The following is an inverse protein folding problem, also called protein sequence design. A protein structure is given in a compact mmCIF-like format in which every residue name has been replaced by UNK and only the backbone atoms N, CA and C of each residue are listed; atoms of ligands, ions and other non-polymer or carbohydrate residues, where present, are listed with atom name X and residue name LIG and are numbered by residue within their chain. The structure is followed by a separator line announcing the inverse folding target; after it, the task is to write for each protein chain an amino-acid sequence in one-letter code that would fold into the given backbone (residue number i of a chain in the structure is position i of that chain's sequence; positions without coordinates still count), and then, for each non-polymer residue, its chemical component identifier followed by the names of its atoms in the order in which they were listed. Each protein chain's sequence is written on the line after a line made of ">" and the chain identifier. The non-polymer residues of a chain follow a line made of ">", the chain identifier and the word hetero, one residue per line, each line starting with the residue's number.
data_IF_229136654884
#
_entry.id   IF_229136654884
#
_cell.length_a   1.000
_cell.length_b   1.000
_cell.length_c   1.000
_cell.angle_alpha   90.00
_cell.angle_beta   90.00
_cell.angle_gamma   90.00
#
_symmetry.space_group_name_H-M   'P 1'
#
loop_
_entity.id
_entity.type
_entity.pdbx_description
1 polymer ?
#
# COMPACT_ATOMS: atom_id res chain seq x y z
N UNK A 1 -50.08 17.32 39.20
CA UNK A 1 -50.98 16.05 38.27
C UNK A 1 -51.16 16.09 36.85
N UNK A 2 -50.39 14.78 36.21
CA UNK A 2 -50.74 14.69 35.10
C UNK A 2 -49.08 14.40 34.63
N UNK A 3 -48.84 12.81 34.06
CA UNK A 3 -48.06 12.27 33.56
C UNK A 3 -49.13 11.97 32.15
N UNK A 4 -48.95 12.24 31.12
CA UNK A 4 -48.97 11.55 30.24
C UNK A 4 -48.34 10.56 29.09
N UNK A 5 -48.36 9.73 29.32
CA UNK A 5 -47.27 8.67 28.19
C UNK A 5 -47.30 9.05 26.69
N UNK A 6 -46.77 8.92 25.78
CA UNK A 6 -46.47 8.85 24.96
C UNK A 6 -45.02 8.42 24.21
N UNK A 7 -45.03 6.92 24.02
CA UNK A 7 -44.40 5.86 23.18
C UNK A 7 -44.13 6.52 21.96
N UNK A 8 -43.04 7.34 21.21
CA UNK A 8 -42.87 7.59 20.11
C UNK A 8 -41.03 6.77 19.68
N UNK A 9 -41.81 5.70 19.21
CA UNK A 9 -40.75 4.36 18.39
C UNK A 9 -39.63 5.19 17.15
N UNK A 10 -38.33 5.77 17.38
CA UNK A 10 -37.74 6.16 16.56
C UNK A 10 -37.16 4.90 15.41
N UNK A 11 -37.94 5.44 14.32
CA UNK A 11 -37.47 4.66 12.84
C UNK A 11 -36.07 4.16 12.46
N UNK A 12 -35.66 2.91 12.11
CA UNK A 12 -34.68 2.97 11.30
C UNK A 12 -34.15 3.80 10.28
N UNK A 13 -32.85 4.41 10.49
CA UNK A 13 -32.03 4.71 9.43
C UNK A 13 -30.69 3.49 9.30
N UNK A 14 -31.15 3.14 8.85
CA UNK A 14 -29.95 2.44 7.76
C UNK A 14 -29.96 3.46 7.00
N UNK A 15 -28.46 3.90 7.28
CA UNK A 15 -27.72 4.39 5.95
C UNK A 15 -26.47 3.86 5.52
N UNK A 16 -26.81 2.91 4.61
CA UNK A 16 -25.70 2.14 3.65
C UNK A 16 -25.31 3.11 2.59
N UNK A 17 -23.66 3.29 2.89
CA UNK A 17 -23.21 3.93 1.77
C UNK A 17 -21.55 3.28 1.90
N UNK A 18 -21.28 2.05 1.87
CA UNK A 18 -20.12 1.48 1.60
C UNK A 18 -19.91 1.94 -0.11
N UNK A 19 -19.06 2.98 0.12
CA UNK A 19 -18.79 3.78 -1.33
C UNK A 19 -18.34 3.36 -2.39
N UNK A 20 -18.71 2.00 -2.82
CA UNK A 20 -18.25 1.56 -3.99
C UNK A 20 -17.99 2.69 -4.97
N UNK A 21 -16.96 3.70 -5.29
CA UNK A 21 -16.69 4.28 -6.14
C UNK A 21 -16.26 3.36 -7.54
N UNK A 22 -17.21 3.44 -8.14
CA UNK A 22 -16.88 2.48 -9.59
C UNK A 22 -16.55 4.04 -10.89
N UNK A 23 -15.27 4.33 -10.87
CA UNK A 23 -14.57 5.23 -11.75
C UNK A 23 -15.23 5.04 -12.72
N UNK A 24 -16.41 6.03 -13.45
CA UNK A 24 -16.89 6.04 -15.14
C UNK A 24 -15.46 6.57 -15.86
N UNK A 25 -14.41 7.51 -15.47
CA UNK A 25 -13.57 8.19 -15.84
C UNK A 25 -12.11 7.54 -15.00
N UNK A 26 -11.36 7.46 -15.92
CA UNK A 26 -10.13 7.12 -15.70
C UNK A 26 -9.10 7.16 -17.04
N UNK A 27 -7.93 7.03 -16.53
CA UNK A 27 -6.96 7.09 -18.20
C UNK A 27 -6.05 6.01 -17.68
N UNK A 28 -5.25 5.32 -18.79
CA UNK A 28 -4.39 4.36 -19.07
C UNK A 28 -2.92 4.95 -19.13
N UNK A 29 -2.27 4.12 -18.51
CA UNK A 29 -0.90 4.69 -18.41
C UNK A 29 -0.06 3.15 -18.70
N UNK A 30 0.74 3.67 -19.27
CA UNK A 30 2.00 2.63 -20.04
C UNK A 30 2.94 2.57 -19.10
N UNK A 31 3.21 1.17 -18.67
CA UNK A 31 4.19 0.93 -17.35
C UNK A 31 5.63 1.62 -18.20
N UNK A 32 6.51 2.31 -17.87
CA UNK A 32 7.62 2.55 -18.55
C UNK A 32 9.10 1.77 -17.30
N UNK A 33 10.19 1.52 -18.40
CA UNK A 33 11.24 1.50 -17.84
C UNK A 33 11.80 1.76 -16.01
N UNK A 34 12.07 0.97 -15.17
CA UNK A 34 12.00 1.71 -13.56
C UNK A 34 10.93 1.95 -13.11
N UNK A 35 9.47 1.89 -13.68
CA UNK A 35 8.22 2.29 -13.10
C UNK A 35 7.80 1.21 -12.19
N UNK A 36 7.42 1.35 -10.89
CA UNK A 36 6.98 0.56 -10.01
C UNK A 36 5.27 0.72 -9.94
N UNK A 37 4.55 -0.03 -9.36
CA UNK A 37 2.98 -0.07 -9.36
C UNK A 37 2.79 1.19 -8.31
N UNK A 38 3.16 1.20 -7.05
CA UNK A 38 3.83 1.92 -6.45
C UNK A 38 4.01 3.54 -6.48
N UNK A 39 4.88 3.48 -7.31
CA UNK A 39 5.02 4.79 -7.65
C UNK A 39 4.44 5.41 -8.82
N UNK A 40 4.08 4.86 -9.90
CA UNK A 40 2.43 5.05 -10.76
C UNK A 40 1.64 5.50 -9.88
N UNK A 41 0.96 4.70 -9.06
CA UNK A 41 -0.20 5.45 -7.89
C UNK A 41 0.05 6.48 -7.35
N UNK A 42 1.29 6.54 -6.44
CA UNK A 42 2.00 7.82 -5.66
C UNK A 42 1.19 8.97 -6.70
N UNK A 43 2.12 9.07 -7.83
CA UNK A 43 2.52 9.99 -8.83
C UNK A 43 0.83 10.51 -9.28
N UNK A 44 -0.36 9.19 -9.34
CA UNK A 44 -1.42 9.64 -9.71
C UNK A 44 -2.70 9.88 -8.12
N UNK A 45 -1.98 10.02 -7.07
CA UNK A 45 -2.89 10.40 -6.06
C UNK A 45 -3.59 8.79 -5.65
N UNK A 46 -3.46 7.78 -6.04
CA UNK A 46 -4.47 6.31 -6.29
C UNK A 46 -3.75 5.94 -5.28
N UNK A 47 -4.92 4.77 -4.53
CA UNK A 47 -4.54 3.94 -3.80
C UNK A 47 -4.01 2.76 -4.91
N UNK A 48 -3.35 2.16 -4.28
CA UNK A 48 -2.50 1.01 -5.17
C UNK A 48 -3.19 -0.54 -4.79
N UNK A 49 -4.04 -0.50 -3.79
CA UNK A 49 -4.52 -2.28 -3.71
C UNK A 49 -5.97 -1.84 -4.78
N UNK A 50 -6.47 -0.68 -4.97
CA UNK A 50 -7.47 -0.16 -5.02
C UNK A 50 -7.23 -0.68 -6.90
N UNK A 51 -6.11 0.37 -7.28
CA UNK A 51 -5.60 0.03 -8.27
C UNK A 51 -5.24 -1.47 -9.05
N UNK A 52 -4.31 -2.12 -8.11
CA UNK A 52 -4.36 -3.53 -8.52
C UNK A 52 -5.60 -4.13 -8.68
N UNK A 53 -6.78 -3.89 -7.98
CA UNK A 53 -8.12 -4.80 -8.13
C UNK A 53 -8.88 -4.10 -9.37
N UNK A 54 -8.92 -3.18 -9.58
CA UNK A 54 -8.99 -3.08 -10.51
C UNK A 54 -8.56 -3.61 -12.64
N UNK A 55 -7.28 -3.34 -11.84
CA UNK A 55 -6.65 -3.91 -12.97
C UNK A 55 -6.30 -5.58 -13.18
N UNK A 56 -6.57 -6.27 -11.80
CA UNK A 56 -6.89 -7.89 -12.00
C UNK A 56 -5.35 -8.09 -11.80
N UNK A 57 -4.60 -7.21 -10.97
CA UNK A 57 -2.87 -7.36 -10.94
C UNK A 57 -2.98 -8.21 -9.30
N UNK A 58 -2.57 -9.29 -9.26
CA UNK A 58 -2.77 -10.21 -8.45
C UNK A 58 -1.06 -9.94 -7.17
N UNK A 59 -0.04 -9.58 -7.90
CA UNK A 59 0.69 -9.18 -6.97
C UNK A 59 1.50 -7.80 -7.67
N UNK A 60 1.15 -6.51 -7.14
CA UNK A 60 1.74 -5.23 -7.67
C UNK A 60 2.78 -5.46 -7.20
N UNK A 61 4.06 -6.21 -7.46
CA UNK A 61 5.57 -6.35 -7.38
C UNK A 61 5.70 -6.78 -8.82
N UNK A 62 5.23 -6.61 -9.67
CA UNK A 62 5.27 -7.93 -10.90
C UNK A 62 4.84 -7.19 -11.86
N UNK A 63 4.54 -6.07 -12.22
CA UNK A 63 4.13 -5.38 -13.16
C UNK A 63 4.96 -5.25 -14.09
N UNK A 64 5.21 -5.54 -15.41
CA UNK A 64 5.94 -5.03 -16.79
C UNK A 64 5.54 -4.03 -17.20
N UNK A 65 7.38 -3.88 -17.79
CA UNK A 65 7.18 -2.48 -18.67
C UNK A 65 6.37 -2.79 -20.25
N UNK A 66 5.82 -2.22 -20.50
CA UNK A 66 4.71 -1.36 -21.86
C UNK A 66 3.48 -2.22 -21.25
N UNK A 67 3.06 -2.80 -19.89
CA UNK A 67 2.00 -3.01 -19.40
C UNK A 67 0.94 -1.68 -19.26
N UNK A 68 -0.75 -2.06 -19.76
CA UNK A 68 -1.36 -1.02 -19.97
C UNK A 68 -2.02 -1.48 -18.64
N UNK A 69 -2.12 0.15 -17.84
CA UNK A 69 -2.78 -0.23 -16.26
C UNK A 69 -3.78 1.31 -16.07
N UNK A 70 -5.09 0.71 -16.29
CA UNK A 70 -5.52 2.05 -15.97
C UNK A 70 -5.89 2.20 -14.19
N UNK A 71 -5.97 3.64 -14.23
CA UNK A 71 -5.95 4.55 -13.57
C UNK A 71 -6.93 5.00 -13.04
N UNK A 72 -7.87 4.57 -12.21
CA UNK A 72 -9.54 5.37 -11.65
C UNK A 72 -8.82 7.02 -11.30
N UNK A 73 -9.77 7.44 -11.82
CA UNK A 73 -10.16 9.14 -11.32
C UNK A 73 -9.18 9.98 -11.86
N UNK A 74 -7.88 9.44 -12.59
CA UNK A 74 -7.36 10.37 -13.56
C UNK A 74 -7.94 11.08 -14.39
N UNK A 75 -7.61 12.59 -14.61
CA UNK A 75 -7.67 12.96 -15.64
C UNK A 75 -6.82 13.44 -17.01
N UNK A 76 -5.98 13.01 -16.70
CA UNK A 76 -4.64 12.84 -17.67
C UNK A 76 -3.16 12.37 -17.41
N UNK A 77 -2.49 11.88 -18.16
CA UNK A 77 -1.66 11.19 -17.85
C UNK A 77 -0.50 11.58 -17.49
N UNK A 78 0.00 10.79 -16.26
CA UNK A 78 1.22 11.95 -16.06
C UNK A 78 2.65 11.40 -16.49
N UNK A 79 3.38 12.17 -15.97
CA UNK A 79 4.76 11.68 -15.93
C UNK A 79 5.10 11.33 -14.84
N UNK A 80 5.65 9.71 -14.48
CA UNK A 80 6.10 9.48 -13.15
C UNK A 80 7.64 10.19 -13.26
N UNK A 81 7.75 10.89 -11.90
CA UNK A 81 9.68 11.15 -11.60
C UNK A 81 10.06 9.95 -11.39
N UNK A 82 10.65 9.55 -12.22
CA UNK A 82 12.22 8.29 -11.26
C UNK A 82 13.15 9.41 -10.71
N UNK A 83 13.33 9.32 -9.75
CA UNK A 83 14.47 10.29 -9.02
C UNK A 83 15.75 9.78 -9.50
N UNK A 84 16.61 10.65 -9.73
CA UNK A 84 18.25 10.49 -10.61
C UNK A 84 18.71 9.34 -9.60
N UNK A 85 18.70 9.65 -8.26
CA UNK A 85 19.68 8.63 -7.20
C UNK A 85 19.27 7.16 -7.52
N UNK A 86 18.40 7.01 -8.33
CA UNK A 86 17.56 5.19 -9.03
C UNK A 86 18.90 4.90 -9.56
N UNK A 87 19.53 6.03 -10.37
CA UNK A 87 20.45 5.41 -11.86
C UNK A 87 22.15 5.59 -11.12
N UNK A 88 22.54 5.90 -9.85
CA UNK A 88 23.45 5.94 -8.90
C UNK A 88 23.45 4.23 -8.44
N UNK A 89 24.33 3.45 -8.95
CA UNK A 89 24.58 2.47 -8.42
C UNK A 89 24.88 2.61 -6.82
N UNK A 90 23.90 2.73 -5.72
CA UNK A 90 23.67 2.22 -4.34
C UNK A 90 25.32 0.98 -4.42
N UNK A 91 26.29 1.48 -3.57
CA UNK A 91 27.48 0.49 -3.19
C UNK A 91 26.99 -0.86 -3.46
N UNK A 92 27.32 -1.17 -4.75
CA UNK A 92 27.59 -2.29 -4.78
C UNK A 92 27.44 -3.92 -3.33
N UNK A 93 26.20 -3.92 -2.47
CA UNK A 93 26.08 -5.10 -2.27
C UNK A 93 26.55 -6.37 -3.74
N UNK A 94 27.72 -7.06 -3.04
CA UNK A 94 28.07 -7.99 -4.16
C UNK A 94 27.03 -8.34 -5.17
N UNK A 95 26.85 -8.49 -6.64
CA UNK A 95 26.13 -8.97 -7.06
C UNK A 95 25.87 -10.34 -7.37
N UNK A 96 25.27 -11.14 -6.52
CA UNK A 96 24.73 -12.57 -6.21
C UNK A 96 25.10 -13.36 -4.72
N UNK A 97 25.28 -12.01 -3.68
CA UNK A 97 24.67 -12.28 -2.27
C UNK A 97 23.55 -11.85 -1.72
N UNK A 98 22.44 -12.51 -1.46
CA UNK A 98 21.07 -12.06 -0.98
C UNK A 98 21.27 -11.60 0.30
N UNK A 99 20.67 -9.84 0.14
CA UNK A 99 20.59 -9.29 1.59
C UNK A 99 20.28 -9.96 3.21
N UNK A 100 21.22 -10.42 3.69
CA UNK A 100 20.85 -10.99 5.23
C UNK A 100 19.87 -9.89 6.05
N UNK A 101 18.85 -10.41 5.99
CA UNK A 101 17.58 -9.30 6.45
C UNK A 101 18.27 -10.12 8.16
N UNK A 102 17.92 -9.10 9.06
CA UNK A 102 18.11 -8.32 10.49
C UNK A 102 17.12 -8.92 10.59
N UNK A 103 16.60 -8.37 11.84
CA UNK A 103 15.11 -8.39 12.44
C UNK A 103 15.02 -7.03 12.89
N UNK A 104 13.96 -5.94 12.49
CA UNK A 104 14.15 -4.70 12.18
C UNK A 104 13.75 -4.44 13.94
N UNK A 105 13.02 -5.27 14.82
CA UNK A 105 13.33 -4.83 16.20
C UNK A 105 13.63 -5.98 16.93
N UNK A 106 13.34 -5.94 18.00
CA UNK A 106 13.44 -7.28 19.30
C UNK A 106 12.11 -7.28 20.25
N UNK A 107 11.48 -7.82 19.73
CA UNK A 107 10.25 -8.12 20.15
C UNK A 107 9.08 -9.66 20.01
N UNK A 108 8.19 -9.99 20.29
CA UNK A 108 7.53 -11.10 20.49
C UNK A 108 6.69 -11.06 18.74
N UNK A 109 6.82 -11.62 17.71
CA UNK A 109 6.06 -12.53 16.56
C UNK A 109 4.68 -13.07 17.40
N UNK A 110 3.78 -11.75 16.94
CA UNK A 110 1.87 -12.12 17.42
C UNK A 110 1.57 -12.41 16.24
N UNK A 111 1.91 -12.54 15.36
CA UNK A 111 1.21 -12.75 13.88
C UNK A 111 2.57 -13.30 13.01
N UNK A 112 1.88 -14.31 12.26
CA UNK A 112 2.96 -14.80 11.36
C UNK A 112 2.42 -14.80 9.77
N UNK A 113 3.29 -14.18 8.70
CA UNK A 113 3.13 -14.64 7.53
C UNK A 113 2.46 -16.05 6.86
N UNK A 114 1.79 -15.71 6.37
CA UNK A 114 0.83 -16.60 5.91
C UNK A 114 0.19 -16.58 4.15
N UNK A 115 -0.08 -16.98 3.28
CA UNK A 115 -0.68 -17.31 1.95
C UNK A 115 -2.33 -18.09 2.30
N UNK A 116 -2.55 -18.53 3.07
CA UNK A 116 -3.61 -19.02 2.99
C UNK A 116 -4.99 -18.50 2.95
N UNK A 117 -6.08 -19.24 2.24
CA UNK A 117 -6.77 -18.31 1.76
C UNK A 117 -7.86 -17.78 2.90
N UNK A 118 -8.02 -18.25 3.87
CA UNK A 118 -9.05 -18.20 5.24
C UNK A 118 -8.27 -17.41 6.37
N UNK A 119 -6.68 -17.01 6.21
CA UNK A 119 -5.85 -16.77 7.10
C UNK A 119 -5.43 -15.51 6.39
N UNK A 120 -4.84 -14.97 5.47
CA UNK A 120 -4.18 -14.18 4.47
C UNK A 120 -3.22 -13.30 5.60
N UNK A 121 -2.29 -13.46 5.67
CA UNK A 121 -1.23 -12.23 6.31
C UNK A 121 -0.33 -12.33 5.21
N UNK A 122 0.34 -10.89 4.73
CA UNK A 122 1.04 -10.55 3.58
C UNK A 122 2.48 -10.06 4.67
N UNK A 123 2.53 -9.76 5.64
CA UNK A 123 3.88 -9.77 6.67
C UNK A 123 4.13 -10.36 7.90
N UNK A 124 4.68 -9.59 9.00
CA UNK A 124 4.55 -10.87 10.74
C UNK A 124 4.50 -9.36 11.19
N UNK A 125 3.88 -9.28 12.43
CA UNK A 125 3.09 -8.74 13.15
C UNK A 125 4.09 -8.74 14.59
N UNK A 126 5.31 -7.67 14.85
CA UNK A 126 6.01 -7.67 16.21
C UNK A 126 5.76 -6.99 17.10
N UNK A 127 5.33 -7.42 18.37
CA UNK A 127 4.71 -6.66 19.55
C UNK A 127 5.88 -5.67 19.75
N UNK A 128 5.70 -4.43 20.29
CA UNK A 128 6.64 -3.64 20.86
C UNK A 128 6.06 -2.42 21.91
N UNK A 129 6.50 -2.05 22.83
CA UNK A 129 6.01 -0.72 23.18
C UNK A 129 6.07 0.73 22.02
N UNK A 130 4.65 1.50 22.61
CA UNK A 130 4.92 2.96 21.82
C UNK A 130 6.45 3.19 21.86
N UNK A 131 6.83 4.33 20.76
CA UNK A 131 8.42 4.71 20.76
C UNK A 131 9.66 3.75 20.51
N UNK A 132 9.41 2.59 20.70
CA UNK A 132 10.57 1.75 20.04
C UNK A 132 11.19 1.79 18.97
N UNK A 133 12.58 2.04 18.53
CA UNK A 133 13.39 2.16 17.04
C UNK A 133 13.26 0.84 16.82
N UNK A 134 12.48 1.24 15.39
CA UNK A 134 12.85 0.51 14.26
C UNK A 134 14.28 0.51 13.55
N UNK A 135 14.44 -0.46 13.02
CA UNK A 135 15.88 -0.82 12.20
C UNK A 135 15.22 -1.29 10.59
N UNK A 136 15.78 -0.64 9.81
CA UNK A 136 15.64 -1.33 8.05
C UNK A 136 16.24 -2.80 8.36
N UNK A 137 15.57 -4.06 7.94
CA UNK A 137 15.90 -5.24 7.95
C UNK A 137 17.02 -5.64 7.03
N UNK A 138 17.75 -4.81 5.87
CA UNK A 138 18.73 -4.60 5.49
C UNK A 138 19.20 -3.25 5.11
N UNK A 139 20.54 -2.84 4.34
CA UNK A 139 20.87 -2.29 3.92
C UNK A 139 19.74 -1.71 2.31
N UNK A 140 19.54 -0.20 2.08
CA UNK A 140 18.67 -0.11 1.03
C UNK A 140 17.95 0.77 0.76
N UNK A 141 17.41 1.12 -0.04
CA UNK A 141 16.78 2.46 -0.21
C UNK A 141 15.39 2.75 0.06
N UNK A 142 14.93 3.94 0.95
CA UNK A 142 13.63 4.33 1.19
C UNK A 142 12.76 4.52 -0.31
N UNK A 143 12.23 3.86 -0.53
CA UNK A 143 11.08 3.94 -1.50
C UNK A 143 9.53 4.90 -1.10
N UNK A 144 9.19 4.64 0.10
CA UNK A 144 8.21 5.56 0.74
C UNK A 144 8.16 5.81 1.75
N UNK A 145 7.83 7.01 2.01
CA UNK A 145 7.95 7.57 3.65
C UNK A 145 6.47 8.36 3.92
N UNK A 146 5.60 7.92 4.66
CA UNK A 146 4.35 8.73 4.16
C UNK A 146 3.04 7.70 5.09
N UNK A 147 1.87 8.76 5.59
CA UNK A 147 0.88 7.64 6.47
C UNK A 147 -0.48 7.78 5.40
N UNK A 148 -0.40 7.65 4.16
CA UNK A 148 -1.19 7.91 2.95
C UNK A 148 -1.88 6.23 2.50
N UNK A 149 -1.21 5.17 2.99
CA UNK A 149 -1.37 3.63 2.70
C UNK A 149 -2.55 3.57 3.60
N UNK A 150 -3.23 2.98 3.26
CA UNK A 150 -4.55 3.04 3.11
C UNK A 150 -4.52 0.95 4.08
N UNK A 151 -4.77 1.00 5.57
CA UNK A 151 -4.26 -0.51 6.03
C UNK A 151 -3.24 0.03 6.89
N UNK A 152 -1.95 0.56 6.77
CA UNK A 152 -0.61 0.35 7.30
C UNK A 152 -0.71 1.57 7.96
N UNK A 153 -1.48 2.82 8.03
CA UNK A 153 -0.65 3.63 8.98
C UNK A 153 0.32 4.61 8.57
N UNK A 154 1.59 4.86 9.32
CA UNK A 154 2.71 5.56 8.88
C UNK A 154 3.60 4.18 8.81
N UNK A 155 4.17 4.12 7.73
CA UNK A 155 4.85 3.13 6.71
C UNK A 155 6.23 4.25 6.54
N UNK A 156 6.66 3.04 6.16
CA UNK A 156 8.00 3.03 5.32
C UNK A 156 8.32 2.10 4.66
N UNK A 157 8.53 2.37 3.00
CA UNK A 157 8.87 0.99 2.38
C UNK A 157 10.64 0.73 1.97
N UNK A 158 11.44 0.12 1.91
CA UNK A 158 12.79 0.15 1.73
C UNK A 158 13.08 -1.09 0.48
N UNK A 159 13.76 -0.87 -0.43
CA UNK A 159 14.02 -1.59 -1.54
C UNK A 159 15.22 -1.95 -1.25
N UNK A 160 15.52 -3.55 -1.56
CA UNK A 160 17.01 -3.73 -1.35
C UNK A 160 17.55 -4.57 -2.51
#
# INVERSE_FOLDING_TARGET
>A
MRYALLLVLPLLFACSSGHQVHPRHGVYHVVKRHETLWRICKTYGVDMEYVAKVNGIRDPSRIRVGQRIFIPGATKVLQVKIPIEDLTPSRRTKRGEMPRFLWPLKGKVVRKFSRKRDKRHDGIDIAAPLGTPIRAAASGRVVYSDDKLSGYGKVVIIEH
#
